data_IF_595062901308
#
_entry.id   IF_595062901308
#
_cell.length_a   1.000
_cell.length_b   1.000
_cell.length_c   1.000
_cell.angle_alpha   90.00
_cell.angle_beta   90.00
_cell.angle_gamma   90.00
#
_symmetry.space_group_name_H-M   'P 1'
#
loop_
_entity.id
_entity.type
_entity.pdbx_description
1 polymer ?
#
# COMPACT_ATOMS: atom_id res chain seq x y z
N UNK A 1 11.22 4.35 -2.03
CA UNK A 1 10.08 5.62 -1.72
C UNK A 1 9.45 5.25 -0.21
N UNK A 2 8.55 6.38 0.18
CA UNK A 2 7.80 5.85 1.22
C UNK A 2 6.08 7.00 0.81
N UNK A 3 5.38 6.31 1.86
CA UNK A 3 3.87 6.63 1.91
C UNK A 3 4.09 7.49 3.43
N UNK A 4 3.17 8.43 3.53
CA UNK A 4 3.45 9.17 4.85
C UNK A 4 1.46 9.29 5.23
N UNK A 5 1.08 8.65 6.22
CA UNK A 5 -0.17 8.84 6.62
C UNK A 5 -0.12 9.39 7.95
N UNK A 6 -1.24 10.90 7.65
CA UNK A 6 -0.66 11.97 8.35
C UNK A 6 -2.62 11.64 9.20
N UNK A 7 -2.73 11.45 10.53
CA UNK A 7 -4.31 11.93 11.34
C UNK A 7 -3.95 12.61 12.14
N UNK A 8 -4.32 13.39 12.34
CA UNK A 8 -4.91 14.55 13.30
C UNK A 8 -3.18 15.06 13.49
N UNK A 9 -2.73 15.01 14.64
CA UNK A 9 -1.23 15.61 15.21
C UNK A 9 -0.21 14.15 14.91
N UNK A 10 -0.86 12.54 14.59
CA UNK A 10 0.53 12.16 14.35
C UNK A 10 0.60 11.74 12.97
N UNK A 11 1.74 11.63 12.29
CA UNK A 11 2.55 10.76 11.27
C UNK A 11 2.96 9.69 11.75
N UNK A 12 2.61 8.52 10.48
CA UNK A 12 3.20 7.58 9.90
C UNK A 12 3.97 7.41 9.08
N UNK A 13 4.79 6.99 9.09
CA UNK A 13 5.61 6.26 7.56
C UNK A 13 5.97 5.24 7.41
N UNK A 14 5.81 4.87 5.96
CA UNK A 14 5.97 3.54 5.66
C UNK A 14 6.92 3.66 4.38
N UNK A 15 8.08 2.28 4.42
CA UNK A 15 9.07 2.75 3.46
C UNK A 15 8.26 1.50 2.82
N UNK A 16 8.59 1.89 1.10
CA UNK A 16 7.94 1.33 0.48
C UNK A 16 9.41 0.48 -0.38
N UNK A 17 9.19 -0.98 -0.39
CA UNK A 17 9.88 -1.89 -1.54
C UNK A 17 9.91 -2.44 -2.20
N UNK A 18 10.07 -1.89 -3.26
CA UNK A 18 9.94 -2.71 -4.74
C UNK A 18 10.77 -3.67 -5.55
N UNK A 19 10.38 -4.52 -6.44
CA UNK A 19 11.21 -4.75 -7.19
C UNK A 19 12.14 -4.58 -8.23
N UNK A 20 12.99 -4.87 -8.76
CA UNK A 20 13.24 -4.83 -9.91
C UNK A 20 12.61 -3.76 -10.83
N UNK A 21 11.23 -3.79 -10.93
CA UNK A 21 10.47 -3.51 -12.35
C UNK A 21 10.05 -1.90 -11.78
N UNK A 22 9.82 -1.82 -10.13
CA UNK A 22 9.81 -0.73 -9.32
C UNK A 22 8.17 -1.43 -9.07
N UNK A 23 8.03 -2.30 -8.85
CA UNK A 23 6.70 -2.84 -8.54
C UNK A 23 6.33 -2.72 -7.06
N UNK A 24 5.43 -2.21 -6.28
CA UNK A 24 5.22 -2.01 -4.60
C UNK A 24 5.09 -3.57 -4.23
N UNK A 25 5.97 -4.33 -3.39
CA UNK A 25 6.32 -5.44 -3.08
C UNK A 25 5.58 -5.40 -1.51
N UNK A 26 6.34 -4.50 -0.53
CA UNK A 26 5.82 -4.32 0.88
C UNK A 26 6.05 -3.17 1.28
N UNK A 27 5.41 -2.75 1.93
CA UNK A 27 5.59 -1.66 2.98
C UNK A 27 5.93 -2.06 4.70
N UNK A 28 7.11 -1.68 4.47
CA UNK A 28 7.48 -1.37 6.15
C UNK A 28 7.46 -0.37 7.21
N UNK A 29 7.28 -0.57 8.16
CA UNK A 29 7.05 0.29 9.16
C UNK A 29 8.42 1.14 9.40
N UNK A 30 8.54 2.27 10.22
CA UNK A 30 10.02 2.94 10.47
C UNK A 30 10.98 1.75 11.38
N UNK A 31 10.27 1.12 12.26
CA UNK A 31 11.33 0.06 12.89
C UNK A 31 11.36 -1.67 12.18
N UNK A 32 11.15 -1.70 11.15
CA UNK A 32 11.45 -2.46 9.88
C UNK A 32 10.66 -3.95 9.82
N UNK A 33 9.40 -3.67 10.55
CA UNK A 33 8.14 -4.75 10.63
C UNK A 33 7.39 -4.62 8.82
N UNK A 34 7.50 -5.66 8.84
CA UNK A 34 6.75 -5.59 7.35
C UNK A 34 4.76 -5.36 7.61
N UNK A 35 4.11 -4.16 7.21
CA UNK A 35 2.87 -4.22 7.45
C UNK A 35 1.85 -3.98 6.90
N UNK A 36 2.14 -4.26 5.13
CA UNK A 36 1.69 -4.60 4.08
C UNK A 36 2.30 -5.72 2.95
N UNK A 37 1.82 -6.42 2.35
CA UNK A 37 2.54 -7.08 1.34
C UNK A 37 1.53 -7.55 -0.13
N UNK A 38 1.96 -6.90 -1.36
CA UNK A 38 1.64 -6.98 -2.89
C UNK A 38 2.38 -7.90 -3.44
N UNK A 39 1.38 -8.90 -4.05
CA UNK A 39 1.58 -9.99 -4.99
C UNK A 39 1.11 -9.35 -6.42
N UNK A 40 2.08 -9.12 -7.68
CA UNK A 40 1.29 -9.01 -8.93
C UNK A 40 1.36 -10.42 -9.60
N UNK A 41 0.90 -10.78 -10.29
CA UNK A 41 0.83 -11.80 -11.15
C UNK A 41 0.83 -11.33 -12.43
N UNK A 42 1.89 -12.05 -13.33
CA UNK A 42 2.34 -10.90 -15.00
C UNK A 42 0.50 -11.27 -15.77
N UNK A 43 -0.30 -12.42 -15.50
CA UNK A 43 -1.16 -12.32 -16.36
C UNK A 43 -2.71 -12.58 -15.25
N UNK A 44 -2.48 -12.08 -14.24
CA UNK A 44 -3.79 -12.56 -12.85
C UNK A 44 -3.64 -11.42 -12.14
N UNK A 45 -4.77 -11.55 -10.89
CA UNK A 45 -4.76 -10.65 -10.17
C UNK A 45 -4.01 -10.27 -9.60
N UNK A 46 -4.28 -8.49 -8.85
CA UNK A 46 -3.29 -8.37 -7.49
C UNK A 46 -3.80 -9.55 -6.43
N UNK A 47 -2.63 -9.42 -5.17
CA UNK A 47 -3.25 -9.97 -4.10
C UNK A 47 -2.89 -9.14 -3.26
N UNK A 48 -3.37 -8.87 -2.20
CA UNK A 48 -2.63 -8.36 -1.03
C UNK A 48 -2.77 -9.09 0.31
N UNK A 49 -1.57 -8.57 0.79
CA UNK A 49 -1.95 -9.31 2.91
C UNK A 49 -1.42 -8.09 3.22
N UNK A 50 -2.77 -7.93 4.15
CA UNK A 50 -2.50 -6.69 5.14
C UNK A 50 -2.30 -7.31 6.64
N UNK A 51 -1.38 -6.24 7.26
CA UNK A 51 -1.00 -7.11 8.63
C UNK A 51 -1.17 -6.31 9.57
N UNK A 52 -2.22 -6.65 10.89
CA UNK A 52 -2.52 -5.59 12.14
C UNK A 52 -0.98 -5.12 11.95
N UNK A 53 -0.97 -3.46 13.01
CA UNK A 53 0.21 -3.26 13.61
C UNK A 53 -0.25 -3.16 14.69
N UNK A 54 0.29 -3.75 15.97
CA UNK A 54 0.01 -4.22 17.16
C UNK A 54 -0.66 -2.51 17.81
N UNK A 55 -2.08 -2.72 18.26
CA UNK A 55 -2.98 -1.89 18.31
C UNK A 55 -2.15 -1.26 19.51
N UNK A 56 -1.87 0.34 19.09
CA UNK A 56 -1.05 1.06 20.15
C UNK A 56 -2.51 2.01 21.07
N UNK A 57 -3.79 1.88 20.25
CA UNK A 57 -4.78 2.75 21.25
C UNK A 57 -5.75 2.14 20.99
N UNK A 58 -7.08 3.05 21.58
CA UNK A 58 -8.63 2.71 22.18
C UNK A 58 -9.23 1.94 21.13
N UNK A 59 -10.15 0.73 21.24
CA UNK A 59 -10.59 0.40 20.47
C UNK A 59 -11.95 1.07 19.14
N UNK A 60 -11.56 1.55 18.33
CA UNK A 60 -12.36 2.41 17.27
C UNK A 60 -11.64 3.34 17.07
N UNK A 61 -10.14 3.80 17.59
CA UNK A 61 -9.35 4.60 16.96
C UNK A 61 -8.82 4.85 15.81
N UNK A 62 -9.07 5.40 14.10
CA UNK A 62 -8.83 5.26 12.77
C UNK A 62 -7.36 4.55 12.52
N UNK A 63 -6.86 5.11 13.48
CA UNK A 63 -5.05 4.59 13.32
C UNK A 63 -4.95 2.91 14.08
N UNK A 64 -6.09 2.26 14.07
CA UNK A 64 -5.78 0.94 14.71
C UNK A 64 -6.42 0.43 12.93
N UNK A 65 -6.78 1.26 11.59
CA UNK A 65 -6.90 0.42 10.54
C UNK A 65 -5.66 -0.25 9.90
N UNK A 66 -5.73 -0.96 9.19
CA UNK A 66 -4.90 -1.84 8.49
C UNK A 66 -4.41 -0.95 7.41
N UNK A 67 -3.32 -1.21 7.14
CA UNK A 67 -2.55 -0.44 6.57
C UNK A 67 -2.55 -0.71 4.63
N UNK A 68 -2.42 -0.09 3.70
CA UNK A 68 -2.51 -0.31 2.27
C UNK A 68 -2.08 0.15 1.72
N UNK A 69 -1.86 0.23 0.23
CA UNK A 69 -0.75 0.92 -0.76
C UNK A 69 -1.66 0.57 -2.29
N UNK A 70 -1.59 2.08 -2.37
CA UNK A 70 -2.23 2.16 -4.07
C UNK A 70 -1.64 1.78 -5.27
N UNK A 71 -0.37 1.91 -5.00
CA UNK A 71 1.01 1.62 -6.05
C UNK A 71 0.87 0.50 -6.15
N UNK A 72 1.19 -0.01 -7.24
CA UNK A 72 1.12 -1.27 -8.33
C UNK A 72 2.29 -1.31 -9.31
N UNK A 73 2.19 -2.04 -10.51
CA UNK A 73 3.28 -1.80 -11.29
C UNK A 73 3.99 -0.33 -11.75
N UNK A 74 4.93 -0.41 -12.12
CA UNK A 74 5.90 1.00 -12.07
C UNK A 74 5.41 2.27 -12.80
N UNK A 75 4.61 3.10 -11.35
CA UNK A 75 3.93 4.12 -11.44
C UNK A 75 2.29 4.32 -11.64
N UNK A 76 1.73 3.04 -11.60
CA UNK A 76 0.65 3.09 -11.87
C UNK A 76 -0.33 3.01 -10.77
N UNK A 77 -1.38 3.59 -10.29
CA UNK A 77 -2.19 3.91 -9.04
C UNK A 77 -3.58 3.16 -9.16
N UNK A 78 -3.73 2.37 -8.53
CA UNK A 78 -5.26 1.52 -8.12
C UNK A 78 -6.08 2.38 -7.64
N UNK A 79 -7.31 2.59 -8.28
CA UNK A 79 -8.65 3.22 -8.31
C UNK A 79 -9.66 2.29 -7.50
N UNK A 80 -9.67 2.25 -6.51
CA UNK A 80 -10.85 1.02 -5.73
C UNK A 80 -12.30 1.98 -6.32
N UNK A 81 -12.37 2.95 -6.43
CA UNK A 81 -14.05 2.89 -7.07
C UNK A 81 -14.08 2.34 -8.44
N UNK A 82 -13.19 2.44 -9.46
CA UNK A 82 -13.55 1.71 -10.65
C UNK A 82 -12.94 0.75 -10.86
N UNK A 83 -12.09 -0.03 -10.18
CA UNK A 83 -11.27 -0.90 -10.33
C UNK A 83 -9.96 -1.18 -10.98
N UNK A 84 -9.69 -0.10 -11.79
CA UNK A 84 -8.73 0.69 -12.92
C UNK A 84 -7.30 0.22 -12.31
N UNK A 85 -6.44 0.97 -13.02
CA UNK A 85 -5.11 1.14 -13.27
C UNK A 85 -4.60 1.95 -13.69
N UNK A 86 -4.69 3.44 -12.68
CA UNK A 86 -4.33 4.64 -13.80
C UNK A 86 -2.92 4.65 -13.86
N UNK A 87 -2.00 5.46 -14.63
CA UNK A 87 -1.14 5.77 -15.34
C UNK A 87 -1.91 6.91 -16.04
N UNK A 88 -0.70 8.68 -15.48
CA UNK A 88 -1.05 9.79 -15.97
C UNK A 88 -1.79 9.48 -17.59
N UNK A 89 -1.36 8.75 -18.23
CA UNK A 89 -2.23 9.32 -19.84
C UNK A 89 -3.16 8.04 -19.93
N UNK A 90 -3.34 6.85 -19.24
CA UNK A 90 -3.52 5.38 -19.56
C UNK A 90 -4.51 5.02 -18.75
N UNK A 91 -5.42 4.78 -18.60
CA UNK A 91 -6.39 3.08 -17.39
C UNK A 91 -5.90 1.75 -18.27
N UNK A 92 -5.82 1.17 -17.88
CA UNK A 92 -5.29 -0.16 -17.19
C UNK A 92 -6.76 -1.36 -16.67
N UNK A 93 -7.29 -2.31 -17.58
CA UNK A 93 -7.97 -3.46 -16.26
C UNK A 93 -6.34 -3.94 -16.88
N UNK A 94 -6.99 -5.64 -15.61
CA UNK A 94 -6.10 -6.59 -14.78
C UNK A 94 -6.55 -7.71 -15.92
#
# INVERSE_FOLDING_TARGET
>A
MAQVEAQGDSTQLHYIVTDLTGTARELCSEEGEVCWRGEQELWGAHREERRPIPLRRYLGDAANEEVYCELRYQGQLFDAETGLYYNRHRYYDA
#
